data_IF_724487506747
#
_entry.id   IF_724487506747
#
_cell.length_a   1.000
_cell.length_b   1.000
_cell.length_c   1.000
_cell.angle_alpha   90.00
_cell.angle_beta   90.00
_cell.angle_gamma   90.00
#
_symmetry.space_group_name_H-M   'P 1'
#
loop_
_entity.id
_entity.type
_entity.pdbx_description
1 polymer ?
#
# COMPACT_ATOMS: atom_id res chain seq x y z
N UNK A 1 14.89 -9.18 9.19
CA UNK A 1 14.87 -8.21 10.31
C UNK A 1 13.74 -6.95 9.79
N UNK A 2 12.80 -6.26 10.41
CA UNK A 2 12.32 -5.44 10.09
C UNK A 2 12.18 -4.42 11.78
N UNK A 3 11.94 -3.00 11.14
CA UNK A 3 11.95 -2.25 12.50
C UNK A 3 11.76 -0.95 11.87
N UNK A 4 11.05 0.05 13.60
CA UNK A 4 10.72 1.00 12.90
C UNK A 4 11.26 1.86 14.46
N UNK A 5 11.92 2.66 13.98
CA UNK A 5 12.24 3.56 14.91
C UNK A 5 11.56 4.95 14.92
N UNK A 6 10.97 5.55 16.12
CA UNK A 6 10.89 7.08 16.11
C UNK A 6 11.75 7.64 17.08
N UNK A 7 12.42 8.92 16.06
CA UNK A 7 13.84 9.49 16.72
C UNK A 7 12.95 10.89 16.97
N UNK A 8 12.11 11.48 16.55
CA UNK A 8 11.69 12.95 17.22
C UNK A 8 10.19 12.83 16.52
N UNK A 9 9.24 13.87 17.97
CA UNK A 9 8.10 14.31 17.70
C UNK A 9 8.17 15.66 17.70
N UNK A 10 7.03 16.18 16.93
CA UNK A 10 6.45 17.56 17.24
C UNK A 10 5.81 17.72 18.33
N UNK A 11 6.04 18.53 18.95
CA UNK A 11 5.28 19.12 20.42
C UNK A 11 3.68 19.24 20.35
N UNK A 12 3.58 20.44 18.93
CA UNK A 12 2.31 20.68 18.49
C UNK A 12 1.08 20.12 17.50
N UNK A 13 1.92 19.14 16.87
CA UNK A 13 1.24 17.68 16.08
C UNK A 13 1.36 16.56 16.10
N UNK A 14 1.09 15.52 15.43
CA UNK A 14 1.19 14.08 15.46
C UNK A 14 2.57 14.25 14.67
N UNK A 15 3.26 14.59 13.93
CA UNK A 15 4.21 14.85 13.20
C UNK A 15 5.56 13.97 13.97
N UNK A 16 6.01 13.05 13.16
CA UNK A 16 7.17 12.04 13.39
C UNK A 16 8.09 12.03 12.41
N UNK A 17 9.33 12.24 13.17
CA UNK A 17 10.66 11.70 12.23
C UNK A 17 11.06 10.19 12.84
N UNK A 18 11.61 9.36 11.67
CA UNK A 18 12.49 8.06 12.20
C UNK A 18 13.24 7.33 11.19
N UNK A 19 13.05 6.28 11.44
CA UNK A 19 13.64 5.27 10.31
C UNK A 19 13.09 3.92 10.15
N UNK A 20 12.70 3.55 8.71
CA UNK A 20 12.23 2.33 8.42
C UNK A 20 13.89 1.24 8.52
N UNK A 21 13.81 -0.25 8.37
CA UNK A 21 14.93 -0.99 8.77
C UNK A 21 14.56 -2.14 8.57
N UNK A 22 14.81 -1.94 6.95
CA UNK A 22 14.52 -4.25 6.28
C UNK A 22 16.13 -4.58 5.91
N UNK A 23 15.93 -5.66 5.90
CA UNK A 23 17.64 -6.54 5.04
C UNK A 23 18.04 -5.85 4.30
N UNK A 24 17.73 -5.21 3.85
CA UNK A 24 18.21 -4.27 2.34
C UNK A 24 18.96 -3.41 2.91
N UNK A 25 18.50 -2.35 3.55
CA UNK A 25 18.59 -1.08 4.41
C UNK A 25 17.49 -0.45 5.21
N UNK A 26 18.14 0.89 5.11
CA UNK A 26 17.12 2.21 5.75
C UNK A 26 16.81 3.06 5.01
N UNK A 27 15.57 3.85 5.56
CA UNK A 27 15.04 4.87 4.81
C UNK A 27 14.58 5.73 5.93
N UNK A 28 15.00 6.68 6.19
CA UNK A 28 14.54 7.93 7.22
C UNK A 28 12.83 8.14 6.79
N UNK A 29 11.90 8.35 7.30
CA UNK A 29 11.07 8.62 8.09
C UNK A 29 10.58 10.06 8.28
N UNK A 30 9.70 11.26 7.51
CA UNK A 30 8.72 10.67 6.14
C UNK A 30 9.49 10.50 5.21
N UNK A 31 8.58 9.62 4.76
CA UNK A 31 9.40 9.30 2.97
C UNK A 31 8.30 9.64 1.88
N UNK A 32 8.60 10.06 0.97
CA UNK A 32 8.24 9.87 -0.39
C UNK A 32 8.76 8.67 -1.14
N UNK A 33 7.78 8.11 -2.25
CA UNK A 33 7.70 6.96 -2.65
C UNK A 33 7.70 7.28 -3.97
N UNK A 34 8.84 7.17 -4.77
CA UNK A 34 8.87 7.69 -6.55
C UNK A 34 7.75 6.04 -7.06
N UNK A 35 6.84 6.60 -7.88
CA UNK A 35 5.92 5.42 -8.51
C UNK A 35 6.73 4.94 -9.68
N UNK A 36 7.26 3.52 -9.34
CA UNK A 36 7.00 2.80 -10.41
C UNK A 36 6.08 1.65 -11.29
N UNK A 37 5.65 1.81 -12.10
CA UNK A 37 4.55 1.38 -12.80
C UNK A 37 5.24 -0.21 -13.34
N UNK A 38 5.85 -0.10 -14.15
CA UNK A 38 6.48 -1.67 -15.27
C UNK A 38 8.14 -1.50 -14.81
N UNK A 39 8.22 -1.75 -13.67
CA UNK A 39 9.69 -1.76 -13.18
C UNK A 39 10.62 -1.14 -13.43
N UNK A 40 10.24 0.38 -13.33
CA UNK A 40 10.63 1.86 -13.84
C UNK A 40 9.96 3.13 -13.39
N UNK A 41 10.88 3.62 -12.66
CA UNK A 41 10.06 5.67 -12.58
C UNK A 41 10.22 6.15 -14.02
N UNK A 42 8.80 6.51 -14.05
CA UNK A 42 9.12 7.09 -16.05
C UNK A 42 10.05 8.14 -16.23
N UNK A 43 10.80 7.91 -16.93
CA UNK A 43 11.56 9.14 -17.37
C UNK A 43 13.38 9.18 -16.53
N UNK A 44 13.08 7.62 -15.72
CA UNK A 44 14.45 8.13 -14.88
C UNK A 44 15.29 6.91 -14.71
N UNK A 45 16.10 7.09 -14.86
CA UNK A 45 17.04 6.10 -14.44
C UNK A 45 17.09 5.79 -12.76
N UNK A 46 17.56 4.32 -12.33
CA UNK A 46 18.07 4.13 -11.12
C UNK A 46 18.81 4.91 -10.26
N UNK A 47 20.06 5.63 -11.10
CA UNK A 47 20.93 6.34 -10.56
C UNK A 47 20.59 7.86 -10.12
N UNK A 48 19.37 8.37 -11.09
CA UNK A 48 19.21 9.74 -10.99
C UNK A 48 18.24 9.71 -9.24
N UNK A 49 17.35 8.61 -9.27
CA UNK A 49 16.75 8.51 -7.81
C UNK A 49 17.27 8.52 -6.68
N UNK A 50 18.46 7.83 -6.89
CA UNK A 50 19.77 7.91 -5.76
C UNK A 50 20.22 9.21 -5.33
N UNK A 51 20.32 9.74 -6.55
CA UNK A 51 21.10 11.16 -6.64
C UNK A 51 19.85 12.18 -6.20
N UNK A 52 18.74 12.05 -6.32
CA UNK A 52 17.62 12.62 -5.75
C UNK A 52 17.21 12.79 -4.66
N UNK A 53 17.90 11.51 -3.91
CA UNK A 53 18.05 10.78 -2.44
C UNK A 53 16.90 9.88 -2.15
N UNK A 54 16.19 9.63 -3.10
CA UNK A 54 14.96 8.27 -3.37
C UNK A 54 15.89 7.17 -2.30
N UNK A 55 15.02 7.04 -1.24
CA UNK A 55 15.94 5.87 -0.54
C UNK A 55 14.83 4.30 -0.74
N UNK A 56 13.78 4.41 -1.30
CA UNK A 56 12.37 4.01 -1.42
C UNK A 56 11.31 4.13 -2.47
N UNK A 57 11.36 3.03 -3.15
CA UNK A 57 10.10 3.34 -4.32
C UNK A 57 9.31 3.04 -4.43
N UNK A 58 7.97 2.93 -4.93
CA UNK A 58 6.84 2.14 -5.18
C UNK A 58 6.38 1.45 -6.16
N UNK A 59 6.66 0.18 -6.22
CA UNK A 59 6.00 -0.66 -7.47
C UNK A 59 4.70 -1.09 -7.48
N UNK A 60 4.56 -1.19 -9.09
CA UNK A 60 2.69 -1.94 -9.12
C UNK A 60 2.24 -2.84 -9.58
N UNK A 61 2.23 -3.71 -8.62
CA UNK A 61 1.60 -5.30 -8.57
C UNK A 61 0.92 -5.65 -10.01
N UNK A 62 -0.32 -4.90 -10.06
CA UNK A 62 -1.19 -5.32 -11.09
C UNK A 62 -0.61 -5.26 -12.70
N UNK A 63 0.25 -4.22 -12.81
CA UNK A 63 1.16 -3.99 -14.12
C UNK A 63 2.14 -5.18 -14.10
N UNK A 64 2.72 -5.35 -13.14
CA UNK A 64 4.25 -6.28 -13.77
C UNK A 64 3.62 -7.68 -13.48
N UNK A 65 2.67 -8.09 -13.16
CA UNK A 65 1.44 -9.40 -12.71
C UNK A 65 1.36 -9.75 -14.28
N UNK A 66 0.62 -8.86 -15.03
CA UNK A 66 0.02 -9.06 -16.16
C UNK A 66 1.32 -9.15 -17.11
N UNK A 67 1.94 -7.71 -17.23
CA UNK A 67 3.30 -7.65 -17.89
C UNK A 67 4.82 -7.50 -17.25
N UNK A 68 5.54 -8.55 -16.89
CA UNK A 68 6.35 -9.90 -17.48
C UNK A 68 5.79 -10.57 -17.35
N UNK A 69 4.81 -10.63 -15.77
CA UNK A 69 4.60 -11.71 -15.38
C UNK A 69 5.71 -12.03 -14.12
N UNK A 70 5.29 -12.34 -12.90
CA UNK A 70 5.87 -12.08 -11.92
C UNK A 70 6.87 -13.19 -11.33
N UNK A 71 6.33 -14.29 -12.13
CA UNK A 71 7.46 -15.49 -12.21
C UNK A 71 8.63 -15.47 -13.08
N UNK A 72 8.55 -14.79 -14.48
CA UNK A 72 9.87 -13.91 -15.07
C UNK A 72 10.33 -13.17 -14.04
N UNK A 73 10.32 -12.21 -13.39
CA UNK A 73 11.01 -11.38 -12.51
C UNK A 73 11.54 -12.22 -11.63
N UNK A 74 10.86 -13.20 -10.78
CA UNK A 74 11.38 -14.23 -9.85
C UNK A 74 12.49 -14.70 -10.57
N UNK A 75 12.29 -15.22 -11.22
CA UNK A 75 14.01 -15.80 -12.47
C UNK A 75 14.83 -15.01 -12.96
N UNK A 76 14.22 -13.97 -12.99
CA UNK A 76 15.24 -12.55 -12.83
C UNK A 76 16.51 -12.56 -11.94
N UNK A 77 15.92 -13.29 -10.95
CA UNK A 77 15.97 -13.06 -9.55
C UNK A 77 15.76 -12.07 -8.75
N UNK A 78 14.22 -11.72 -9.25
CA UNK A 78 13.62 -10.51 -8.44
C UNK A 78 13.60 -9.15 -9.00
N UNK A 79 12.30 -8.46 -8.06
CA UNK A 79 12.51 -6.98 -8.82
C UNK A 79 13.32 -5.82 -8.67
N UNK A 80 14.05 -5.86 -7.73
CA UNK A 80 15.19 -5.16 -7.89
C UNK A 80 16.39 -5.24 -8.63
N UNK A 81 16.96 -6.32 -8.84
CA UNK A 81 17.61 -6.95 -9.79
C UNK A 81 17.05 -6.80 -11.31
N UNK A 82 15.79 -6.71 -11.55
CA UNK A 82 15.43 -6.76 -12.74
C UNK A 82 15.16 -5.37 -13.07
N UNK A 83 15.05 -4.58 -12.35
CA UNK A 83 15.16 -3.23 -12.71
C UNK A 83 16.44 -2.15 -12.38
N UNK A 84 17.74 -2.87 -11.94
CA UNK A 84 18.37 -2.32 -11.38
C UNK A 84 18.78 -1.15 -10.13
N UNK A 85 17.49 -1.26 -8.93
CA UNK A 85 17.23 -0.82 -8.44
C UNK A 85 17.91 -0.84 -6.67
N UNK A 86 18.39 -0.61 -5.97
CA UNK A 86 19.42 -1.26 -5.02
C UNK A 86 18.53 -0.53 -3.46
N UNK A 87 17.64 0.44 -4.08
CA UNK A 87 16.78 0.87 -2.80
C UNK A 87 15.93 0.18 -2.17
N UNK A 88 15.04 0.49 -1.16
CA UNK A 88 13.52 -0.37 -1.03
C UNK A 88 13.42 -0.37 -1.90
N UNK A 89 11.68 -1.28 -2.25
CA UNK A 89 11.36 -1.35 -2.77
C UNK A 89 9.92 -1.64 -1.84
N UNK A 90 8.62 -0.94 -2.02
CA UNK A 90 7.05 -1.15 -1.57
C UNK A 90 6.61 -1.46 -3.13
N UNK A 91 5.44 -3.05 -2.60
CA UNK A 91 4.86 -3.16 -3.64
C UNK A 91 3.30 -2.82 -3.14
N UNK A 92 2.62 -2.31 -4.33
CA UNK A 92 0.88 -2.03 -4.18
C UNK A 92 0.24 -3.65 -4.31
N UNK A 93 -1.01 -3.61 -3.86
CA UNK A 93 -1.59 -5.20 -3.52
C UNK A 93 -2.30 -5.36 -5.37
N UNK A 94 -1.89 -4.43 -5.72
CA UNK A 94 -3.00 -4.58 -7.02
C UNK A 94 -4.21 -4.31 -7.57
N UNK A 95 -4.84 -3.72 -6.03
CA UNK A 95 -6.56 -3.78 -5.31
C UNK A 95 -6.92 -2.51 -7.04
N UNK A 96 -6.53 -1.65 -6.02
CA UNK A 96 -6.81 -0.26 -6.70
C UNK A 96 -7.00 -0.23 -8.12
N UNK A 97 -5.96 -0.69 -8.57
CA UNK A 97 -5.94 -0.69 -10.75
C UNK A 97 -6.79 -1.51 -11.05
N UNK A 98 -7.34 -2.94 -10.37
CA UNK A 98 -7.83 -3.69 -11.06
C UNK A 98 -9.85 -3.02 -10.50
N UNK A 99 -9.67 -2.08 -9.87
CA UNK A 99 -10.68 -1.24 -8.83
C UNK A 99 -11.00 0.06 -9.86
N UNK A 100 -10.14 0.66 -10.09
CA UNK A 100 -9.62 1.65 -11.93
C UNK A 100 -9.99 1.48 -12.97
N UNK A 101 -8.87 0.06 -13.22
CA UNK A 101 -8.85 0.35 -14.84
C UNK A 101 -9.61 -1.02 -15.65
N UNK A 102 -10.15 -1.97 -14.50
CA UNK A 102 -11.45 -2.90 -15.09
C UNK A 102 -12.82 -2.20 -15.04
N UNK A 103 -13.38 -2.42 -16.44
CA UNK A 103 -14.81 -1.72 -16.56
C UNK A 103 -15.97 -2.72 -16.48
N UNK A 104 -14.87 -4.21 -16.89
CA UNK A 104 -15.93 -5.43 -15.95
C UNK A 104 -15.13 -6.23 -15.16
N UNK A 105 -15.68 -6.00 -13.83
CA UNK A 105 -15.34 -6.87 -12.81
C UNK A 105 -16.41 -7.43 -11.91
N UNK A 106 -15.99 -8.57 -11.18
CA UNK A 106 -16.91 -9.03 -10.28
C UNK A 106 -16.27 -9.56 -9.07
N UNK A 107 -16.28 -8.87 -8.24
CA UNK A 107 -15.91 -9.06 -6.52
C UNK A 107 -16.96 -9.96 -5.55
N UNK A 108 -16.09 -10.61 -5.17
CA UNK A 108 -16.83 -11.92 -4.18
C UNK A 108 -15.70 -11.97 -2.86
N UNK A 109 -15.82 -12.58 -1.98
CA UNK A 109 -15.42 -12.77 -0.98
C UNK A 109 -13.71 -13.06 -1.15
N UNK A 110 -14.01 -14.13 -2.10
CA UNK A 110 -12.77 -15.07 -2.83
C UNK A 110 -11.45 -14.48 -3.53
N UNK A 111 -12.31 -13.20 -3.88
CA UNK A 111 -11.00 -11.87 -4.42
C UNK A 111 -11.97 -11.00 -5.61
N UNK A 112 -11.07 -10.72 -6.40
CA UNK A 112 -11.71 -9.64 -7.56
C UNK A 112 -11.43 -10.59 -9.04
N UNK A 113 -12.52 -10.73 -9.74
CA UNK A 113 -12.46 -11.60 -11.35
C UNK A 113 -12.32 -10.23 -11.93
N UNK A 114 -11.21 -10.14 -12.76
CA UNK A 114 -11.21 -9.07 -14.04
C UNK A 114 -10.77 -9.40 -15.26
N UNK A 115 -10.71 -8.33 -16.69
CA UNK A 115 -10.72 -8.63 -17.77
C UNK A 115 -9.02 -7.78 -17.86
N UNK A 116 -8.14 -8.09 -18.43
CA UNK A 116 -6.70 -7.88 -18.68
C UNK A 116 -7.30 -6.52 -19.75
N UNK A 117 -6.43 -5.65 -19.64
CA UNK A 117 -6.66 -4.61 -20.82
C UNK A 117 -5.89 -4.80 -21.46
N UNK A 118 -4.70 -5.53 -21.35
CA UNK A 118 -3.29 -5.84 -22.48
C UNK A 118 -3.94 -7.03 -23.59
N UNK A 119 -4.88 -8.02 -23.43
CA UNK A 119 -5.23 -9.23 -24.07
C UNK A 119 -6.47 -9.75 -23.89
N UNK A 120 -7.56 -9.22 -23.16
CA UNK A 120 -8.86 -9.45 -22.85
C UNK A 120 -8.95 -10.70 -22.22
N UNK A 121 -7.76 -11.27 -21.65
CA UNK A 121 -7.93 -12.69 -20.71
C UNK A 121 -8.78 -12.42 -19.59
N UNK A 122 -9.22 -13.65 -18.65
CA UNK A 122 -9.87 -12.99 -17.80
C UNK A 122 -8.78 -13.62 -16.50
N UNK A 123 -8.92 -13.19 -15.41
CA UNK A 123 -7.80 -13.48 -14.10
C UNK A 123 -8.74 -12.99 -13.07
N UNK A 124 -7.98 -13.80 -11.90
CA UNK A 124 -8.78 -14.01 -10.45
C UNK A 124 -7.64 -13.58 -9.65
N UNK A 125 -7.67 -12.37 -9.16
CA UNK A 125 -6.74 -11.96 -8.26
C UNK A 125 -7.41 -11.50 -6.51
N UNK A 126 -6.87 -13.41 -6.21
CA UNK A 126 -6.78 -13.20 -4.90
C UNK A 126 -6.06 -12.75 -3.42
N UNK A 127 -6.14 -12.30 -2.14
CA UNK A 127 -5.60 -12.33 -1.55
C UNK A 127 -4.40 -13.00 -1.32
N UNK A 128 -4.50 -14.18 -1.58
CA UNK A 128 -3.37 -15.35 -2.11
C UNK A 128 -2.58 -15.09 -2.90
N UNK A 129 -3.09 -14.91 -4.04
CA UNK A 129 -2.59 -14.60 -5.23
C UNK A 129 -1.92 -13.35 -5.16
N UNK A 130 -2.41 -12.22 -4.63
CA UNK A 130 -1.64 -10.90 -4.42
C UNK A 130 -0.18 -10.92 -3.22
N UNK A 131 -0.73 -11.37 -2.16
CA UNK A 131 0.67 -12.21 -1.97
C UNK A 131 1.66 -12.59 -2.36
N UNK A 132 1.28 -14.08 -3.10
CA UNK A 132 2.73 -14.77 -3.74
C UNK A 132 3.47 -13.98 -4.98
N UNK A 133 2.45 -13.20 -5.55
CA UNK A 133 3.08 -11.96 -6.69
C UNK A 133 3.83 -11.39 -5.96
N UNK A 134 3.64 -10.54 -4.82
CA UNK A 134 4.42 -9.62 -4.10
C UNK A 134 5.53 -10.85 -3.40
N UNK A 135 5.56 -11.69 -3.07
CA UNK A 135 6.78 -12.20 -2.52
C UNK A 135 8.07 -13.15 -4.09
N UNK A 136 7.03 -13.16 -4.98
CA UNK A 136 7.89 -13.25 -6.35
C UNK A 136 8.87 -12.15 -6.72
N UNK A 137 7.92 -10.93 -7.04
CA UNK A 137 8.91 -9.65 -6.58
C UNK A 137 9.81 -9.54 -5.85
N UNK A 138 9.54 -9.93 -4.76
CA UNK A 138 10.68 -9.51 -4.02
C UNK A 138 10.83 -8.38 -3.39
N UNK A 139 9.49 -7.62 -3.10
CA UNK A 139 10.17 -6.16 -2.62
C UNK A 139 10.53 -6.20 -0.87
N UNK A 140 10.27 -5.34 -0.24
CA UNK A 140 10.83 -5.28 1.32
C UNK A 140 9.40 -5.01 1.90
N UNK A 141 8.61 -4.06 1.60
CA UNK A 141 7.46 -3.81 1.81
C UNK A 141 6.08 -4.44 0.87
N UNK A 142 5.20 -5.18 1.21
CA UNK A 142 4.26 -5.87 0.97
C UNK A 142 2.85 -5.09 1.11
N UNK A 143 2.02 -4.73 0.60
CA UNK A 143 0.51 -3.92 0.83
C UNK A 143 -0.22 -5.45 1.41
N UNK A 144 -1.29 -5.88 2.21
CA UNK A 144 -2.36 -6.78 1.69
C UNK A 144 -3.27 -6.30 1.05
N UNK A 145 -4.06 -7.11 0.32
CA UNK A 145 -5.46 -7.35 -0.91
C UNK A 145 -6.66 -6.47 0.16
N UNK A 146 -7.02 -5.58 -0.71
CA UNK A 146 -8.10 -4.95 0.25
C UNK A 146 -8.46 -4.41 -1.16
N UNK A 147 -10.39 -3.95 -0.38
CA UNK A 147 -11.31 -3.24 -1.70
C UNK A 147 -11.54 -1.57 -1.37
N UNK A 148 -10.65 -0.91 -2.21
CA UNK A 148 -10.97 0.26 -2.52
C UNK A 148 -12.34 0.64 -2.92
N UNK A 149 -13.20 1.44 -2.72
CA UNK A 149 -14.45 2.05 -3.03
C UNK A 149 -14.51 3.05 -3.53
N UNK A 150 -14.85 3.71 -4.42
CA UNK A 150 -15.32 5.00 -5.32
C UNK A 150 -15.58 5.98 -4.59
N UNK A 151 -15.22 7.27 -4.38
CA UNK A 151 -16.23 8.69 -3.57
C UNK A 151 -16.98 9.15 -4.77
N UNK A 152 -18.02 9.65 -4.27
CA UNK A 152 -18.75 9.13 -3.20
C UNK A 152 -19.27 7.41 -3.16
N UNK A 153 -19.59 6.88 -1.98
CA UNK A 153 -20.51 5.76 -1.83
C UNK A 153 -21.48 5.45 -0.56
N UNK A 154 -22.26 4.90 -0.72
CA UNK A 154 -23.44 4.55 0.29
C UNK A 154 -22.76 3.81 1.49
N UNK A 155 -22.59 4.52 2.87
CA UNK A 155 -22.24 3.93 3.69
C UNK A 155 -21.99 2.20 3.83
N UNK A 156 -22.90 1.90 3.27
CA UNK A 156 -23.37 0.53 3.35
C UNK A 156 -22.69 -0.26 2.32
N UNK A 157 -21.93 0.20 0.85
CA UNK A 157 -21.07 -0.31 0.06
C UNK A 157 -19.87 -0.38 0.74
N UNK A 158 -19.29 0.62 1.70
CA UNK A 158 -18.12 1.16 2.31
C UNK A 158 -17.95 0.07 3.63
N UNK A 159 -18.88 -0.05 4.33
CA UNK A 159 -19.22 -1.09 5.81
C UNK A 159 -19.09 -2.48 5.04
N UNK A 160 -19.83 -2.68 4.24
CA UNK A 160 -19.46 -4.29 3.20
C UNK A 160 -17.89 -4.54 2.67
N UNK A 161 -17.07 -3.20 2.08
CA UNK A 161 -15.68 -3.09 1.87
C UNK A 161 -15.08 -3.37 2.83
N UNK A 162 -15.15 -2.61 3.81
CA UNK A 162 -14.48 -2.82 5.35
C UNK A 162 -14.40 -4.52 5.51
N UNK A 163 -15.52 -5.03 5.14
CA UNK A 163 -15.89 -6.16 6.22
C UNK A 163 -14.76 -7.13 5.08
N UNK A 164 -14.79 -6.92 3.66
CA UNK A 164 -14.10 -8.09 3.10
C UNK A 164 -12.94 -7.46 2.99
N UNK A 165 -12.20 -6.17 2.99
CA UNK A 165 -11.16 -5.79 3.73
C UNK A 165 -10.29 -6.15 5.02
N UNK A 166 -11.02 -6.50 5.76
CA UNK A 166 -10.47 -7.17 6.82
C UNK A 166 -10.58 -8.83 6.88
N UNK A 167 -11.17 -9.22 5.95
CA UNK A 167 -10.85 -10.72 5.71
C UNK A 167 -10.20 -11.14 4.81
N UNK A 168 -9.59 -10.09 3.92
CA UNK A 168 -8.94 -10.26 3.14
C UNK A 168 -7.45 -9.82 3.71
N UNK A 169 -7.61 -9.09 4.77
CA UNK A 169 -5.92 -8.45 5.12
C UNK A 169 -5.67 -10.41 6.33
N UNK A 170 -6.77 -10.36 7.03
CA UNK A 170 -6.34 -11.71 7.59
C UNK A 170 -6.03 -13.17 6.37
N UNK A 171 -6.45 -13.00 5.43
CA UNK A 171 -5.71 -14.32 4.25
C UNK A 171 -4.66 -13.88 4.43
N UNK A 172 -3.87 -12.33 4.10
CA UNK A 172 -3.24 -12.12 3.31
C UNK A 172 -1.77 -12.76 4.33
N UNK A 173 -2.01 -12.62 6.04
CA UNK A 173 -1.59 -12.55 6.98
C UNK A 173 -1.16 -13.93 6.54
N UNK A 174 -2.02 -15.24 6.88
CA UNK A 174 -1.84 -16.29 7.18
C UNK A 174 -1.06 -17.10 5.69
N UNK A 175 -1.02 -16.30 4.55
CA UNK A 175 0.27 -17.09 3.67
C UNK A 175 0.79 -16.32 3.44
N UNK A 176 1.31 -15.23 3.98
CA UNK A 176 2.47 -14.50 3.78
C UNK A 176 3.76 -15.32 4.76
N UNK A 177 4.55 -15.50 3.37
CA UNK A 177 6.04 -16.92 4.09
C UNK A 177 7.01 -16.01 4.66
N UNK A 178 7.36 -14.84 4.07
CA UNK A 178 8.76 -14.81 3.15
C UNK A 178 9.43 -13.94 4.23
N UNK A 179 10.64 -13.91 5.43
CA UNK A 179 10.97 -13.17 6.09
C UNK A 179 11.99 -12.49 6.24
N UNK A 180 12.22 -11.99 4.45
CA UNK A 180 12.97 -10.58 4.25
C UNK A 180 11.78 -10.03 3.60
N UNK A 181 10.36 -10.21 3.85
CA UNK A 181 9.33 -9.15 3.13
C UNK A 181 8.52 -8.65 4.46
N UNK A 182 7.95 -8.10 4.45
CA UNK A 182 6.76 -7.42 5.41
C UNK A 182 5.88 -6.81 4.72
N UNK A 183 4.86 -7.57 5.85
CA UNK A 183 3.78 -7.04 5.11
C UNK A 183 2.59 -6.21 6.11
N UNK A 184 1.86 -5.03 5.42
CA UNK A 184 0.83 -4.26 5.85
C UNK A 184 0.08 -4.34 5.39
N UNK A 185 -0.99 -3.87 6.70
CA UNK A 185 -2.35 -3.63 6.63
C UNK A 185 -3.24 -2.71 6.13
N UNK A 186 -4.05 -2.42 5.61
CA UNK A 186 -5.08 -1.16 4.72
C UNK A 186 -6.04 -1.23 5.45
N UNK A 187 -6.10 0.35 6.19
CA UNK A 187 -7.59 1.14 6.67
C UNK A 187 -8.18 1.22 5.33
N UNK A 188 -9.39 0.74 5.61
CA UNK A 188 -10.81 1.75 4.40
C UNK A 188 -12.11 1.72 5.17
N UNK A 189 -12.59 2.23 4.70
CA UNK A 189 -13.85 3.22 5.27
C UNK A 189 -14.19 4.28 4.97
N UNK A 190 -13.58 4.49 3.59
CA UNK A 190 -14.24 5.95 2.76
C UNK A 190 -14.53 7.14 3.65
N UNK A 191 -15.07 7.94 3.56
CA UNK A 191 -15.58 9.21 4.24
C UNK A 191 -16.03 9.29 5.81
N UNK A 192 -16.35 7.40 6.21
CA UNK A 192 -16.93 7.27 7.45
C UNK A 192 -16.10 6.87 8.80
N UNK A 193 -16.33 7.65 9.42
CA UNK A 193 -15.08 7.89 10.97
C UNK A 193 -15.52 6.50 11.73
N UNK A 194 -16.53 6.57 11.52
CA UNK A 194 -16.88 4.99 12.60
C UNK A 194 -16.64 4.26 11.88
N UNK A 195 -16.62 3.72 11.01
CA UNK A 195 -16.67 2.49 9.40
C UNK A 195 -14.25 2.50 9.90
N UNK A 196 -13.82 3.90 9.93
CA UNK A 196 -12.23 3.55 9.72
C UNK A 196 -11.61 3.60 10.81
N UNK A 197 -12.26 4.04 12.16
CA UNK A 197 -12.12 3.55 13.54
C UNK A 197 -12.23 1.89 13.70
N UNK A 198 -13.19 1.64 13.32
CA UNK A 198 -13.57 -0.04 13.49
C UNK A 198 -12.48 -0.16 12.72
N UNK A 199 -12.18 -0.40 11.53
CA UNK A 199 -11.31 -1.19 10.33
C UNK A 199 -10.22 -0.81 11.16
N UNK A 200 -9.72 0.51 11.79
CA UNK A 200 -7.97 0.55 12.35
C UNK A 200 -7.83 -0.52 13.44
N UNK A 201 -8.78 -0.16 14.15
CA UNK A 201 -8.47 -1.16 15.48
C UNK A 201 -8.99 -2.89 15.16
N UNK A 202 -9.47 -3.04 14.56
CA UNK A 202 -9.56 -4.76 13.49
C UNK A 202 -8.69 -5.08 13.15
N UNK A 203 -7.92 -4.15 12.61
CA UNK A 203 -6.08 -3.93 11.74
C UNK A 203 -4.80 -3.82 12.58
N UNK A 204 -5.27 -3.46 13.92
CA UNK A 204 -4.68 -3.21 14.63
C UNK A 204 -4.55 -4.41 15.96
N UNK A 205 -5.44 -4.78 16.21
CA UNK A 205 -5.99 -6.26 16.58
C UNK A 205 -4.75 -7.86 15.93
N UNK A 206 -4.86 -7.50 15.20
CA UNK A 206 -4.21 -8.57 13.56
C UNK A 206 -2.56 -8.16 13.52
N UNK A 207 -1.88 -7.26 14.70
CA UNK A 207 -0.46 -6.79 14.97
C UNK A 207 0.50 -6.66 13.30
N UNK A 208 0.07 -6.28 12.86
CA UNK A 208 0.95 -5.86 11.01
C UNK A 208 1.83 -4.47 11.95
N UNK A 209 3.42 -5.25 11.14
CA UNK A 209 4.50 -4.94 10.82
C UNK A 209 4.02 -2.68 10.89
N UNK A 210 2.95 -2.76 9.75
CA UNK A 210 3.03 -1.48 9.41
C UNK A 210 1.41 -1.22 9.09
N UNK A 211 0.83 0.29 8.88
CA UNK A 211 -0.37 0.03 8.01
C UNK A 211 -0.45 1.35 7.50
N UNK A 212 -1.31 1.09 6.47
CA UNK A 212 -1.88 1.94 5.50
C UNK A 212 -3.05 2.74 5.87
N UNK A 213 -3.49 4.23 4.88
CA UNK A 213 -4.81 4.73 5.30
C UNK A 213 -4.91 4.67 3.68
N UNK A 214 -5.87 4.01 3.03
CA UNK A 214 -6.14 3.47 1.74
C UNK A 214 -7.54 4.52 1.64
N UNK A 215 -8.01 4.47 0.22
CA UNK A 215 -9.40 4.78 0.04
C UNK A 215 -9.46 6.90 0.24
N UNK A 216 -8.49 7.32 0.24
CA UNK A 216 -8.11 8.25 0.48
C UNK A 216 -7.37 8.94 -1.39
N UNK A 217 -7.95 10.65 -1.13
CA UNK A 217 -7.10 10.81 -2.80
C UNK A 217 -7.82 10.16 -3.86
N UNK A 218 -9.14 9.81 -3.68
CA UNK A 218 -9.48 9.11 -4.83
C UNK A 218 -11.24 9.85 -5.29
N UNK A 219 -11.38 11.09 -4.98
CA UNK A 219 -12.18 12.03 -5.50
C UNK A 219 -12.86 13.49 -4.61
N UNK A 220 -12.37 12.51 -3.34
CA UNK A 220 -13.02 13.13 -1.99
C UNK A 220 -12.13 14.99 -1.63
N UNK A 221 -13.05 16.26 -1.12
CA UNK A 221 -12.39 17.10 -0.87
C UNK A 221 -10.86 16.70 0.08
N UNK A 222 -10.14 17.91 -0.28
CA UNK A 222 -8.87 17.51 0.78
C UNK A 222 -9.11 18.13 2.56
N UNK A 223 -10.69 18.63 2.73
CA UNK A 223 -11.07 18.64 3.87
C UNK A 223 -11.34 17.52 4.90
N UNK A 224 -11.98 16.76 3.83
CA UNK A 224 -12.49 15.07 3.77
C UNK A 224 -11.49 14.27 4.76
N UNK A 225 -10.53 14.27 3.45
CA UNK A 225 -9.15 13.48 3.61
C UNK A 225 -9.00 13.67 5.05
N UNK A 226 -8.53 15.35 5.41
CA UNK A 226 -7.60 15.16 6.67
C UNK A 226 -8.84 15.55 7.72
N UNK A 227 -9.62 15.99 8.07
CA UNK A 227 -10.64 15.32 9.02
C UNK A 227 -10.51 13.64 9.19
N UNK A 228 -10.65 12.83 7.95
CA UNK A 228 -10.79 11.23 8.45
C UNK A 228 -9.10 10.60 9.02
N UNK A 229 -8.22 11.75 8.70
CA UNK A 229 -7.12 11.40 9.52
C UNK A 229 -6.88 11.97 10.57
N UNK A 230 -7.13 12.80 10.83
CA UNK A 230 -7.67 13.21 12.40
C UNK A 230 -8.43 12.60 13.05
N UNK A 231 -9.42 11.74 12.31
CA UNK A 231 -10.11 10.57 13.38
C UNK A 231 -9.34 8.75 13.48
N UNK A 232 -9.01 8.48 12.24
CA UNK A 232 -8.16 7.12 12.18
C UNK A 232 -6.76 7.29 12.83
N UNK A 233 -5.94 8.31 12.82
CA UNK A 233 -4.17 8.12 12.84
C UNK A 233 -4.41 7.88 14.70
N UNK A 234 -5.01 8.32 15.46
CA UNK A 234 -4.93 7.98 17.18
C UNK A 234 -5.70 6.16 17.11
N UNK A 235 -6.35 6.13 16.33
CA UNK A 235 -6.93 4.29 16.59
C UNK A 235 -5.63 3.36 16.30
N UNK A 236 -4.64 3.67 15.29
CA UNK A 236 -3.35 3.34 15.26
C UNK A 236 -2.28 3.15 15.69
N UNK A 237 -2.07 1.58 16.15
CA UNK A 237 -0.25 1.47 16.91
C UNK A 237 0.33 3.05 16.82
N UNK A 238 1.27 3.22 17.44
CA UNK A 238 2.02 4.80 17.79
C UNK A 238 3.38 4.11 17.03
N UNK A 239 3.80 2.83 17.83
CA UNK A 239 5.57 2.50 17.31
C UNK A 239 5.66 1.85 15.91
N UNK A 240 4.34 1.58 15.12
CA UNK A 240 4.23 1.40 14.24
C UNK A 240 4.44 2.86 12.70
N UNK A 241 5.24 2.09 11.84
CA UNK A 241 5.08 3.17 10.37
C UNK A 241 3.43 3.12 9.48
N UNK A 242 3.34 5.06 9.27
CA UNK A 242 2.00 5.05 8.89
C UNK A 242 1.95 5.53 7.46
N UNK A 243 1.06 4.59 6.54
CA UNK A 243 1.43 5.31 4.81
C UNK A 243 0.31 5.63 4.65
N UNK A 244 -0.11 7.00 4.08
CA UNK A 244 -1.23 7.81 3.11
C UNK A 244 -0.78 7.23 2.32
N UNK A 245 -1.56 6.50 1.56
CA UNK A 245 -1.42 6.10 -0.12
C UNK A 245 -2.30 7.20 -0.83
N UNK A 246 -1.47 6.69 -2.54
CA UNK A 246 -1.70 7.96 -3.52
C UNK A 246 -1.81 9.41 -3.09
N UNK A 247 -1.51 9.69 -2.26
CA UNK A 247 -1.05 11.55 -2.00
C UNK A 247 0.25 11.91 -2.41
N UNK A 248 0.23 12.94 -3.30
CA UNK A 248 1.42 13.39 -3.56
C UNK A 248 1.51 15.36 -3.88
N UNK A 249 0.21 16.04 -3.56
CA UNK A 249 0.47 17.44 -3.96
C UNK A 249 0.92 17.77 -2.28
N UNK A 250 1.81 18.60 -2.33
CA UNK A 250 3.17 19.21 -1.90
C UNK A 250 2.25 19.69 -0.69
N UNK A 251 1.51 20.59 -0.80
CA UNK A 251 0.67 20.79 0.63
C UNK A 251 -0.05 19.70 1.43
N UNK A 252 -0.87 18.98 0.59
CA UNK A 252 -0.97 16.95 1.33
C UNK A 252 -0.16 16.49 1.73
N UNK A 253 0.96 16.57 1.48
CA UNK A 253 2.09 16.11 2.15
C UNK A 253 2.36 16.82 3.22
N UNK A 254 2.46 17.86 3.40
CA UNK A 254 2.52 18.60 5.09
C UNK A 254 1.64 18.43 5.85
N UNK A 255 0.38 18.56 5.76
CA UNK A 255 -0.91 18.13 6.42
C UNK A 255 -1.07 16.48 6.80
N UNK A 256 -0.69 15.81 5.74
CA UNK A 256 -0.48 13.81 6.08
C UNK A 256 0.75 13.94 7.31
N UNK A 257 1.87 14.54 6.92
CA UNK A 257 3.03 14.20 8.23
C UNK A 257 2.77 15.02 9.48
N UNK A 258 2.07 16.41 9.58
CA UNK A 258 1.19 16.69 10.72
C UNK A 258 0.23 16.13 11.59
N UNK A 259 0.06 14.75 10.79
CA UNK A 259 -0.83 14.32 11.49
C UNK A 259 -0.64 12.61 11.41
N UNK A 260 0.96 12.43 11.44
CA UNK A 260 1.34 11.55 12.20
C UNK A 260 1.58 10.71 10.69
#
# INVERSE_FOLDING_TARGET
MFGFRIDSRCPDTMARTGEIRTERGSVPTPAFMPVGTRATVKAMAPFELQEMGAGIILANTYHLYLRPGHEVIREAGGLHRFMAWPGLILTDSGGFQVFSLSTLREISDDGVTFRSHLDGTTHLMSPELSVQVQEALGSDIAMCFDECVPYPCSPGDSQEAVRRTLLWARRCQDVHSRADQTLFGIVQGSVFEDQRISCARELAAMDFPGYAVGGLSVGEPHSEMYRILDAVIPALPEGKPRYLMGVGYPPNLVEGVARG
#
